data_IF_891736467858
#
_entry.id   IF_891736467858
#
_cell.length_a   1.000
_cell.length_b   1.000
_cell.length_c   1.000
_cell.angle_alpha   90.00
_cell.angle_beta   90.00
_cell.angle_gamma   90.00
#
_symmetry.space_group_name_H-M   'P 1'
#
loop_
_entity.id
_entity.type
_entity.pdbx_description
1 polymer ?
#
# COMPACT_ATOMS: atom_id res chain seq x y z
N UNK A 1 6.99 -18.26 -10.80
CA UNK A 1 6.46 -16.95 -10.37
C UNK A 1 5.00 -17.13 -9.19
N UNK A 2 4.86 -16.42 -8.22
CA UNK A 2 3.71 -16.40 -7.19
C UNK A 2 2.89 -16.47 -8.04
N UNK A 3 1.52 -16.74 -7.68
CA UNK A 3 0.32 -17.00 -8.36
C UNK A 3 0.05 -15.73 -8.06
N UNK A 4 -1.42 -15.17 -8.68
CA UNK A 4 -2.09 -14.08 -8.08
C UNK A 4 -3.13 -14.74 -6.61
N UNK A 5 -3.66 -16.00 -6.49
CA UNK A 5 -3.71 -16.26 -5.00
C UNK A 5 -2.52 -16.37 -4.14
N UNK A 6 -1.45 -16.43 -4.25
CA UNK A 6 -0.39 -16.69 -3.59
C UNK A 6 -0.12 -15.11 -2.91
N UNK A 7 0.29 -14.23 -3.83
CA UNK A 7 -0.19 -12.92 -3.64
C UNK A 7 -0.94 -12.10 -3.14
N UNK A 8 -2.26 -12.48 -3.32
CA UNK A 8 -3.34 -12.20 -2.21
C UNK A 8 -3.31 -12.56 -0.96
N UNK A 9 -2.67 -14.04 -0.62
CA UNK A 9 -2.70 -14.22 0.77
C UNK A 9 -1.83 -13.93 1.22
N UNK A 10 -0.72 -13.49 0.66
CA UNK A 10 0.76 -13.15 1.02
C UNK A 10 0.82 -11.44 1.96
N UNK A 11 -0.65 -10.70 0.85
CA UNK A 11 -1.28 -9.74 1.24
C UNK A 11 -2.50 -9.49 2.57
N UNK A 12 -3.06 -10.78 2.77
CA UNK A 12 -4.10 -10.66 3.68
C UNK A 12 -3.43 -11.97 4.75
N UNK A 13 -4.59 -12.97 4.92
CA UNK A 13 -3.82 -13.47 5.77
C UNK A 13 -2.25 -14.13 5.83
N UNK A 14 -1.42 -13.61 5.31
CA UNK A 14 -0.41 -13.84 5.10
C UNK A 14 0.21 -12.80 6.22
N UNK A 15 -0.09 -11.59 5.85
CA UNK A 15 0.35 -10.44 6.50
C UNK A 15 -0.19 -10.39 8.12
N UNK A 16 -1.47 -10.76 8.69
CA UNK A 16 -2.14 -10.80 9.49
C UNK A 16 -1.46 -11.81 10.31
N UNK A 17 -1.02 -12.55 9.70
CA UNK A 17 -0.28 -13.92 10.76
C UNK A 17 1.05 -13.37 11.16
N UNK A 18 2.08 -12.12 10.50
CA UNK A 18 2.72 -11.88 11.41
C UNK A 18 2.43 -9.96 12.31
N UNK A 19 1.72 -10.20 12.90
CA UNK A 19 1.20 -9.29 13.74
C UNK A 19 0.70 -10.13 14.66
N UNK A 20 0.06 -9.18 16.07
CA UNK A 20 -1.10 -9.53 17.28
C UNK A 20 -2.25 -10.03 16.45
N UNK A 21 -2.97 -9.61 15.25
CA UNK A 21 -4.17 -10.32 14.89
C UNK A 21 -4.23 -11.22 13.59
N UNK A 22 -3.26 -12.25 14.04
CA UNK A 22 -3.17 -13.68 13.36
C UNK A 22 -4.43 -14.29 13.71
N UNK A 23 -4.73 -15.02 12.91
CA UNK A 23 -6.10 -15.90 13.17
C UNK A 23 -7.58 -14.83 13.62
N UNK A 24 -7.68 -13.69 13.27
CA UNK A 24 -8.58 -12.11 13.77
C UNK A 24 -8.92 -11.90 12.43
N UNK A 25 -7.99 -11.92 11.30
CA UNK A 25 -8.33 -11.13 10.26
C UNK A 25 -7.42 -11.44 9.15
N UNK A 26 -8.06 -11.08 7.75
CA UNK A 26 -7.19 -11.66 6.48
C UNK A 26 -8.12 -12.84 6.06
N UNK A 27 -9.03 -13.46 6.10
CA UNK A 27 -9.82 -14.25 5.86
C UNK A 27 -11.43 -13.92 6.00
N UNK A 28 -12.37 -14.22 4.86
CA UNK A 28 -13.52 -14.17 4.29
C UNK A 28 -14.26 -15.12 5.57
N UNK A 29 -14.44 -15.48 6.93
CA UNK A 29 -15.17 -16.49 7.45
C UNK A 29 -15.83 -15.72 8.37
N UNK A 30 -16.60 -16.90 9.47
CA UNK A 30 -17.48 -16.47 10.08
C UNK A 30 -16.37 -16.79 11.81
N UNK A 31 -16.94 -15.48 12.35
CA UNK A 31 -16.08 -15.21 13.44
C UNK A 31 -14.62 -14.41 13.38
N UNK A 32 -14.25 -13.86 11.88
CA UNK A 32 -13.54 -13.57 11.97
C UNK A 32 -14.06 -11.47 11.93
N UNK A 33 -12.61 -10.70 12.22
CA UNK A 33 -13.18 -9.15 11.92
C UNK A 33 -13.89 -9.21 10.36
N UNK A 34 -14.84 -8.33 10.02
CA UNK A 34 -15.38 -8.45 8.80
C UNK A 34 -14.58 -7.08 8.17
N UNK A 35 -13.39 -7.47 7.72
CA UNK A 35 -12.29 -6.24 7.27
C UNK A 35 -12.43 -6.31 5.40
N UNK A 36 -13.29 -6.12 4.73
CA UNK A 36 -13.92 -5.88 3.35
C UNK A 36 -13.11 -4.62 2.58
N UNK A 37 -12.66 -4.85 1.29
CA UNK A 37 -12.60 -4.35 0.27
C UNK A 37 -13.11 -4.47 -0.74
N UNK A 38 -14.48 -3.34 -1.35
CA UNK A 38 -15.17 -3.76 -2.54
C UNK A 38 -14.53 -3.07 -3.83
N UNK A 39 -14.28 -3.92 -5.04
CA UNK A 39 -13.89 -3.09 -5.95
C UNK A 39 -15.04 -3.44 -7.30
N UNK A 40 -14.95 -1.90 -7.63
CA UNK A 40 -15.84 -1.20 -8.59
C UNK A 40 -14.97 -2.42 -10.15
N UNK A 41 -15.95 -3.65 -10.59
CA UNK A 41 -16.01 -4.25 -11.58
C UNK A 41 -15.73 -3.83 -12.78
N UNK A 42 -16.80 -2.73 -13.25
CA UNK A 42 -17.27 -2.17 -14.47
C UNK A 42 -15.63 -1.29 -14.30
N UNK A 43 -15.40 -0.60 -13.47
CA UNK A 43 -13.75 0.55 -13.86
C UNK A 43 -12.82 -0.35 -14.02
N UNK A 44 -12.48 -1.61 -13.37
CA UNK A 44 -11.55 -2.50 -13.55
C UNK A 44 -11.35 -3.22 -14.72
N UNK A 45 -12.47 -3.43 -15.50
CA UNK A 45 -12.52 -3.93 -16.48
C UNK A 45 -12.75 -3.00 -18.05
N UNK A 46 -12.70 -1.83 -17.40
CA UNK A 46 -12.43 -0.65 -18.74
C UNK A 46 -11.11 -0.64 -19.16
N UNK A 47 -10.99 -0.13 -20.24
CA UNK A 47 -12.04 -0.38 -21.55
C UNK A 47 -12.59 -2.03 -21.91
N UNK A 48 -11.77 -2.56 -21.82
CA UNK A 48 -11.87 -4.15 -22.04
C UNK A 48 -10.90 -4.78 -21.08
N UNK A 49 -12.03 -5.83 -20.60
CA UNK A 49 -11.21 -7.38 -20.10
C UNK A 49 -12.15 -8.48 -20.62
N UNK A 50 -11.54 -9.16 -20.86
CA UNK A 50 -11.83 -10.99 -21.34
C UNK A 50 -13.02 -11.05 -20.09
N UNK A 51 -13.96 -11.91 -20.41
CA UNK A 51 -14.72 -12.22 -19.55
C UNK A 51 -14.29 -13.94 -18.70
N UNK A 52 -13.46 -14.22 -20.17
CA UNK A 52 -12.83 -15.41 -19.49
C UNK A 52 -11.20 -15.36 -18.81
N UNK A 53 -11.29 -13.96 -18.34
CA UNK A 53 -10.02 -13.72 -17.50
C UNK A 53 -10.07 -14.12 -15.91
N UNK A 54 -9.48 -14.82 -15.33
CA UNK A 54 -9.46 -15.31 -14.38
C UNK A 54 -9.30 -13.90 -13.18
N UNK A 55 -10.31 -13.49 -12.36
CA UNK A 55 -10.67 -12.63 -11.79
C UNK A 55 -9.47 -12.75 -10.70
N UNK A 56 -9.15 -13.30 -10.36
CA UNK A 56 -8.47 -13.09 -9.16
C UNK A 56 -6.83 -12.39 -9.67
N UNK A 57 -6.69 -12.85 -11.19
CA UNK A 57 -5.59 -12.19 -11.99
C UNK A 57 -5.86 -10.76 -12.38
N UNK A 58 -6.69 -10.60 -12.39
CA UNK A 58 -7.79 -9.15 -13.05
C UNK A 58 -7.68 -8.08 -11.48
N UNK A 59 -7.83 -8.66 -10.69
CA UNK A 59 -7.83 -7.75 -9.50
C UNK A 59 -6.18 -8.03 -8.78
N UNK A 60 -5.56 -8.37 -8.94
CA UNK A 60 -4.10 -8.41 -8.48
C UNK A 60 -3.33 -7.78 -9.45
N UNK A 61 -3.67 -7.67 -10.78
CA UNK A 61 -2.89 -7.51 -11.87
C UNK A 61 -3.44 -5.52 -12.41
N UNK A 62 -4.68 -5.61 -12.38
CA UNK A 62 -5.36 -4.28 -12.85
C UNK A 62 -5.98 -3.51 -11.90
N UNK A 63 -6.41 -3.51 -10.45
CA UNK A 63 -6.92 -2.77 -10.00
C UNK A 63 -6.18 -1.72 -9.47
N UNK A 64 -6.75 -0.96 -8.62
CA UNK A 64 -6.37 0.74 -8.80
C UNK A 64 -7.19 1.26 -8.12
N UNK A 65 -6.24 2.24 -6.60
CA UNK A 65 -7.07 2.66 -5.23
C UNK A 65 -7.90 3.72 -6.13
N UNK A 66 -8.72 4.07 -7.29
CA UNK A 66 -9.57 4.60 -8.11
C UNK A 66 -10.83 3.76 -7.80
N UNK A 67 -10.06 2.57 -8.44
CA UNK A 67 -11.93 1.39 -8.30
C UNK A 67 -12.33 0.68 -7.29
N UNK A 68 -11.77 1.38 -5.69
CA UNK A 68 -12.36 0.45 -4.41
C UNK A 68 -13.48 1.45 -4.17
N UNK A 69 -14.43 0.85 -4.39
CA UNK A 69 -15.72 1.70 -3.81
C UNK A 69 -16.09 1.75 -2.16
N UNK A 70 -15.54 0.63 -1.62
CA UNK A 70 -16.16 0.57 0.12
C UNK A 70 -15.16 -0.08 0.38
N UNK A 71 -14.10 0.19 2.00
CA UNK A 71 -13.53 -0.76 2.61
C UNK A 71 -14.53 -0.55 4.30
N UNK A 72 -14.51 -1.79 4.53
CA UNK A 72 -14.82 -1.56 6.23
C UNK A 72 -13.80 -2.48 6.91
N UNK A 73 -13.69 -1.90 7.69
CA UNK A 73 -12.82 -2.67 9.25
C UNK A 73 -13.49 -2.72 10.20
N UNK A 74 -13.14 -3.93 10.76
CA UNK A 74 -13.68 -4.60 12.13
C UNK A 74 -15.50 -4.62 12.14
N UNK A 75 -16.19 -4.68 10.71
CA UNK A 75 -17.70 -4.13 10.62
C UNK A 75 -18.02 -2.75 10.69
N UNK A 76 -17.12 -1.78 10.66
CA UNK A 76 -17.59 -0.70 10.50
C UNK A 76 -16.98 0.28 9.25
N UNK A 77 -17.54 0.91 8.18
CA UNK A 77 -17.86 1.63 7.07
C UNK A 77 -16.87 2.31 7.28
N UNK A 78 -15.37 2.65 6.82
CA UNK A 78 -14.74 3.85 6.95
C UNK A 78 -14.33 4.44 5.59
N UNK A 79 -14.68 3.37 4.41
CA UNK A 79 -14.67 4.35 3.17
C UNK A 79 -16.06 3.95 2.19
N UNK A 80 -16.85 4.86 1.42
CA UNK A 80 -17.61 4.46 0.83
C UNK A 80 -18.04 6.04 -0.20
N UNK A 81 -18.05 5.64 -1.20
CA UNK A 81 -19.00 6.71 -2.49
C UNK A 81 -18.00 7.71 -2.53
N UNK A 82 -16.72 7.29 -2.51
CA UNK A 82 -15.19 8.22 -2.53
C UNK A 82 -15.31 9.36 -1.28
N UNK A 83 -15.99 8.90 -0.29
CA UNK A 83 -15.50 9.73 1.32
C UNK A 83 -15.05 9.08 2.27
N UNK A 84 -14.41 9.64 3.10
CA UNK A 84 -14.07 8.87 3.99
C UNK A 84 -14.75 9.45 5.50
N UNK A 85 -15.23 8.10 6.03
CA UNK A 85 -16.01 8.58 7.02
C UNK A 85 -15.39 9.19 8.53
N UNK A 86 -14.17 8.48 8.55
CA UNK A 86 -13.60 8.70 10.22
C UNK A 86 -12.33 10.13 9.78
N UNK A 87 -12.21 10.64 8.63
CA UNK A 87 -11.43 11.65 8.36
C UNK A 87 -11.82 13.00 7.17
N UNK A 88 -11.68 14.34 7.48
CA UNK A 88 -11.54 15.61 6.83
C UNK A 88 -10.13 15.07 6.03
N UNK A 89 -10.26 14.81 4.64
CA UNK A 89 -9.08 14.44 3.71
C UNK A 89 -8.33 15.89 3.76
N UNK A 90 -9.37 16.78 3.47
CA UNK A 90 -9.05 18.56 3.47
C UNK A 90 -8.24 19.21 4.10
N UNK A 91 -8.77 18.87 5.27
CA UNK A 91 -8.29 19.63 6.98
C UNK A 91 -6.72 18.86 7.30
N UNK A 92 -6.73 17.53 6.77
CA UNK A 92 -5.37 16.47 7.04
C UNK A 92 -4.38 17.00 6.05
N UNK A 93 -4.58 17.42 5.12
CA UNK A 93 -3.67 17.82 4.20
C UNK A 93 -3.64 19.45 4.42
N UNK A 94 -4.10 20.29 4.71
CA UNK A 94 -4.17 21.65 5.45
C UNK A 94 -3.10 21.98 6.86
N UNK A 95 -3.96 20.40 7.60
CA UNK A 95 -2.80 20.46 8.41
C UNK A 95 -1.44 20.48 8.48
N UNK A 96 -1.06 19.02 7.25
CA UNK A 96 0.34 18.68 7.39
C UNK A 96 0.91 19.94 6.35
N UNK A 97 0.33 20.70 5.08
CA UNK A 97 0.85 21.94 5.29
C UNK A 97 1.41 22.84 5.89
N UNK A 98 0.51 23.37 6.82
CA UNK A 98 0.54 24.33 7.75
C UNK A 98 2.02 23.93 8.54
N UNK A 99 2.12 22.33 9.18
CA UNK A 99 3.05 21.61 9.80
C UNK A 99 4.77 21.41 8.82
N UNK A 100 4.18 21.57 8.09
CA UNK A 100 5.63 20.95 6.83
C UNK A 100 5.96 23.09 6.72
N UNK A 101 5.33 23.83 6.67
CA UNK A 101 5.67 24.90 6.27
C UNK A 101 6.06 25.83 6.77
N UNK A 102 5.28 25.96 8.71
CA UNK A 102 6.33 26.52 9.85
C UNK A 102 7.64 26.41 9.71
N UNK A 103 8.16 27.37 10.40
CA UNK A 103 9.65 27.31 10.95
C UNK A 103 9.90 25.94 11.61
N UNK A 104 10.97 25.62 11.44
CA UNK A 104 11.67 24.50 11.78
C UNK A 104 11.95 24.38 13.43
N UNK A 105 11.44 23.74 14.54
CA UNK A 105 11.90 23.48 15.87
C UNK A 105 13.31 23.79 16.01
N UNK A 106 13.78 24.11 17.07
CA UNK A 106 15.38 23.27 17.24
C UNK A 106 15.77 22.66 17.17
N UNK A 107 15.14 21.53 17.68
CA UNK A 107 15.48 20.38 17.49
C UNK A 107 15.28 19.48 16.30
N UNK A 108 14.59 20.05 15.61
CA UNK A 108 14.40 19.77 13.98
C UNK A 108 15.61 20.02 12.83
N UNK A 109 16.03 21.83 13.31
CA UNK A 109 17.21 21.68 12.81
C UNK A 109 18.70 20.80 13.51
N UNK A 110 18.89 20.92 14.45
CA UNK A 110 19.99 19.80 15.32
C UNK A 110 19.75 18.50 14.63
N UNK A 111 18.54 17.96 14.36
CA UNK A 111 18.52 16.51 13.44
C UNK A 111 18.35 16.60 12.45
N UNK A 112 18.10 17.81 11.34
CA UNK A 112 18.25 17.90 10.16
C UNK A 112 20.15 17.81 9.77
N UNK A 113 20.43 18.88 10.79
CA UNK A 113 22.31 18.76 11.04
C UNK A 113 22.96 17.49 10.86
N UNK A 114 22.23 16.98 11.63
CA UNK A 114 23.08 15.55 11.93
C UNK A 114 22.87 14.28 11.03
N UNK A 115 21.80 14.69 10.57
CA UNK A 115 21.12 13.69 9.21
C UNK A 115 22.40 13.97 8.04
N UNK A 116 22.26 15.82 7.98
CA UNK A 116 23.43 15.68 6.52
C UNK A 116 24.77 15.28 6.96
N UNK A 117 25.31 15.47 8.62
CA UNK A 117 26.52 14.81 8.63
C UNK A 117 26.17 13.61 8.76
N UNK A 118 25.68 12.41 8.59
CA UNK A 118 25.21 11.02 8.80
C UNK A 118 24.97 10.87 7.31
N UNK A 119 24.93 11.54 6.66
CA UNK A 119 24.49 11.13 5.35
C UNK A 119 26.15 10.24 4.22
N UNK A 120 27.26 11.02 4.24
CA UNK A 120 28.07 10.41 3.59
C UNK A 120 28.59 9.33 4.15
N UNK A 121 28.53 8.75 5.30
CA UNK A 121 28.90 8.04 5.97
C UNK A 121 27.81 6.34 5.75
N UNK A 122 26.57 6.52 5.62
CA UNK A 122 25.51 5.75 5.03
C UNK A 122 25.54 5.39 3.76
N UNK A 123 26.04 6.65 3.02
CA UNK A 123 26.18 6.55 1.72
C UNK A 123 27.69 5.55 1.14
N UNK A 124 28.71 5.58 2.05
CA UNK A 124 29.85 4.85 1.99
C UNK A 124 29.64 3.25 2.53
N UNK A 125 29.11 3.26 3.58
CA UNK A 125 28.56 2.09 4.20
C UNK A 125 28.07 1.12 3.61
N UNK A 126 26.75 1.87 2.52
CA UNK A 126 26.27 0.92 1.11
C UNK A 126 27.03 0.80 -0.13
N UNK A 127 27.87 1.42 0.01
CA UNK A 127 28.91 1.48 -1.79
C UNK A 127 29.02 0.35 -2.17
N UNK A 128 28.22 0.12 -2.91
CA UNK A 128 28.56 -1.77 -3.66
C UNK A 128 27.71 -2.59 -3.13
N UNK A 129 26.56 -1.69 -2.00
CA UNK A 129 25.79 -2.68 -1.61
C UNK A 129 24.72 -3.63 -2.49
N UNK A 130 24.63 -2.83 -3.77
CA UNK A 130 23.47 -3.27 -4.68
C UNK A 130 23.88 -3.07 -6.16
N UNK A 131 24.62 -4.35 -6.49
CA UNK A 131 24.41 -4.38 -7.87
C UNK A 131 23.76 -4.73 -8.97
N UNK A 132 23.28 -3.32 -9.85
CA UNK A 132 22.05 -3.44 -10.76
C UNK A 132 22.14 -3.98 -11.85
N UNK A 133 23.43 -4.85 -11.93
CA UNK A 133 23.66 -5.26 -13.27
C UNK A 133 23.19 -6.61 -13.02
N UNK A 134 24.25 -7.09 -12.05
CA UNK A 134 23.51 -8.58 -11.60
C UNK A 134 22.00 -8.98 -10.92
N UNK A 135 21.27 -7.82 -11.04
CA UNK A 135 20.23 -7.76 -11.39
C UNK A 135 18.91 -8.40 -12.45
N UNK A 136 18.81 -10.03 -12.45
CA UNK A 136 17.82 -10.02 -13.84
C UNK A 136 16.38 -9.55 -12.63
N UNK A 137 15.67 -8.81 -13.30
CA UNK A 137 14.35 -8.49 -12.61
C UNK A 137 13.47 -9.94 -13.17
N UNK A 138 12.54 -10.44 -11.97
CA UNK A 138 12.03 -11.61 -12.60
C UNK A 138 10.51 -11.24 -13.30
N UNK A 139 10.25 -9.53 -13.05
CA UNK A 139 9.27 -9.37 -14.01
C UNK A 139 9.63 -8.07 -14.81
N UNK A 140 9.63 -8.58 -16.32
CA UNK A 140 10.62 -7.68 -17.52
C UNK A 140 9.76 -6.58 -17.29
N UNK A 141 8.02 -6.69 -16.92
CA UNK A 141 7.62 -5.01 -16.90
C UNK A 141 8.20 -4.33 -15.98
N UNK A 142 8.52 -4.94 -14.73
CA UNK A 142 8.92 -4.03 -13.80
C UNK A 142 10.54 -3.91 -13.64
N UNK A 143 11.16 -4.00 -15.25
CA UNK A 143 12.44 -3.59 -15.64
C UNK A 143 12.58 -2.28 -16.58
N UNK A 144 12.91 -1.34 -16.00
CA UNK A 144 12.99 -0.30 -17.00
C UNK A 144 11.82 0.42 -16.95
N UNK A 145 11.57 1.90 -16.39
CA UNK A 145 11.99 3.49 -16.81
C UNK A 145 12.87 3.45 -16.76
#
# INVERSE_FOLDING_TARGET
MPTAAQVLRMATSGGAATTAFRGKIGRLEERLGADLVLIDWDKLAHPYLDPDYPVLDAVIQRAKTDGVDMVMCAGELIYADSVFSKMDHKAALEQLRMDLTRALTEEEVERKGLAKQLLPHLQKFYDGYFDPEALQPFYRPSSMV
#
